data_IF_073824884216
#
_entry.id   IF_073824884216
#
_cell.length_a   1.000
_cell.length_b   1.000
_cell.length_c   1.000
_cell.angle_alpha   90.00
_cell.angle_beta   90.00
_cell.angle_gamma   90.00
#
_symmetry.space_group_name_H-M   'P 1'
#
loop_
_entity.id
_entity.type
_entity.pdbx_description
1 polymer ?
#
# COMPACT_ATOMS: atom_id res chain seq x y z
N UNK A 1 -19.99 24.91 24.16
CA UNK A 1 -19.00 24.78 23.43
C UNK A 1 -17.81 25.71 22.73
N UNK A 2 -16.85 26.45 23.09
CA UNK A 2 -15.98 27.10 22.66
C UNK A 2 -15.81 26.84 21.19
N UNK A 3 -15.89 27.98 19.83
CA UNK A 3 -16.26 27.60 18.62
C UNK A 3 -14.60 27.45 18.39
N UNK A 4 -13.96 27.49 19.03
CA UNK A 4 -12.04 27.06 18.92
C UNK A 4 -12.13 25.21 19.16
N UNK A 5 -12.61 24.76 20.24
CA UNK A 5 -12.71 23.26 20.78
C UNK A 5 -13.42 22.79 19.26
N UNK A 6 -14.48 23.48 18.63
CA UNK A 6 -15.40 22.93 17.57
C UNK A 6 -14.87 22.69 16.15
N UNK A 7 -13.81 23.84 15.93
CA UNK A 7 -13.24 23.96 14.76
C UNK A 7 -11.87 23.13 15.30
N UNK A 8 -11.26 22.80 15.92
CA UNK A 8 -9.85 21.79 16.31
C UNK A 8 -10.58 20.39 16.07
N UNK A 9 -11.78 20.28 16.64
CA UNK A 9 -12.17 18.53 16.52
C UNK A 9 -12.44 18.34 14.83
N UNK A 10 -13.29 19.29 14.33
CA UNK A 10 -12.95 18.69 13.21
C UNK A 10 -11.95 18.56 12.14
N UNK A 11 -11.21 19.65 12.02
CA UNK A 11 -9.81 19.67 11.53
C UNK A 11 -9.03 17.97 12.48
N UNK A 12 -9.12 17.66 13.79
CA UNK A 12 -8.57 16.50 13.55
C UNK A 12 -9.36 15.23 13.48
N UNK A 13 -10.91 15.42 13.09
CA UNK A 13 -11.06 14.52 12.35
C UNK A 13 -10.87 14.15 10.88
N UNK A 14 -10.40 15.49 10.07
CA UNK A 14 -10.57 15.55 9.01
C UNK A 14 -9.11 14.72 8.54
N UNK A 15 -8.30 15.32 9.34
CA UNK A 15 -6.25 14.82 9.28
C UNK A 15 -6.59 13.39 9.47
N UNK A 16 -7.54 12.57 10.17
CA UNK A 16 -7.52 11.20 10.65
C UNK A 16 -8.25 10.46 9.63
N UNK A 17 -9.60 11.20 8.95
CA UNK A 17 -9.92 10.26 7.94
C UNK A 17 -8.99 10.30 6.90
N UNK A 18 -8.37 11.76 6.18
CA UNK A 18 -7.24 11.31 5.15
C UNK A 18 -6.31 10.09 5.24
N UNK A 19 -5.80 10.04 6.60
CA UNK A 19 -4.73 8.79 7.00
C UNK A 19 -5.76 7.76 6.80
N UNK A 20 -6.53 7.82 7.37
CA UNK A 20 -7.42 6.19 6.80
C UNK A 20 -7.39 6.11 5.28
N UNK A 21 -7.80 7.22 4.91
CA UNK A 21 -8.01 7.05 3.04
C UNK A 21 -6.61 6.61 2.51
N UNK A 22 -5.57 7.12 3.28
CA UNK A 22 -3.96 6.74 2.58
C UNK A 22 -3.62 5.23 2.82
N UNK A 23 -3.76 4.72 4.43
CA UNK A 23 -3.97 3.67 4.82
C UNK A 23 -4.31 2.30 3.89
N UNK A 24 -5.74 2.48 3.90
CA UNK A 24 -6.39 2.07 2.82
C UNK A 24 -5.65 1.66 1.63
N UNK A 25 -5.70 2.97 0.84
CA UNK A 25 -5.07 2.76 -0.84
C UNK A 25 -3.39 2.14 -0.78
N UNK A 26 -2.89 2.49 0.88
CA UNK A 26 -1.33 1.93 0.42
C UNK A 26 -1.91 0.59 0.93
N UNK A 27 -2.82 -0.10 1.14
CA UNK A 27 -2.92 -1.89 1.45
C UNK A 27 -3.29 -2.58 0.52
N UNK A 28 -3.97 -1.72 -0.35
CA UNK A 28 -4.83 -2.23 -1.49
C UNK A 28 -3.58 -2.16 -2.73
N UNK A 29 -2.48 -0.88 -2.77
CA UNK A 29 -1.14 -1.22 -3.66
C UNK A 29 -0.34 -2.09 -3.12
N UNK A 30 -0.17 -2.58 -1.81
CA UNK A 30 0.54 -3.57 -1.79
C UNK A 30 0.07 -5.22 -1.84
N UNK A 31 -1.69 -5.17 -1.91
CA UNK A 31 -2.53 -6.13 -2.12
C UNK A 31 -2.18 -6.23 -3.90
N UNK A 32 -2.39 -5.63 -4.59
CA UNK A 32 -2.04 -5.41 -5.71
C UNK A 32 -0.02 -5.83 -6.48
N UNK A 33 0.59 -5.35 -5.70
CA UNK A 33 1.96 -5.69 -5.64
C UNK A 33 2.01 -6.99 -5.58
N UNK A 34 1.71 -7.74 -4.71
CA UNK A 34 2.02 -9.18 -4.28
C UNK A 34 0.92 -9.92 -5.04
N UNK A 35 0.00 -9.68 -5.60
CA UNK A 35 -0.95 -10.56 -6.37
C UNK A 35 -0.59 -10.03 -8.23
N UNK A 36 0.64 -9.09 -8.27
CA UNK A 36 1.23 -8.92 -9.77
C UNK A 36 2.58 -9.52 -9.69
N UNK A 37 3.21 -9.71 -8.45
CA UNK A 37 4.22 -10.43 -8.64
C UNK A 37 4.40 -11.68 -8.76
N UNK A 38 3.85 -12.29 -9.94
CA UNK A 38 4.49 -13.28 -11.16
C UNK A 38 5.82 -13.50 -11.32
N UNK A 39 6.81 -13.54 -10.52
CA UNK A 39 7.81 -13.92 -10.39
C UNK A 39 8.05 -15.46 -11.10
N UNK A 40 8.32 -15.14 -12.39
CA UNK A 40 8.68 -16.60 -13.39
C UNK A 40 10.26 -16.90 -13.19
N UNK A 41 10.72 -17.57 -12.10
CA UNK A 41 12.30 -18.02 -12.26
C UNK A 41 12.88 -18.18 -13.55
N UNK A 42 13.49 -18.20 -14.20
CA UNK A 42 14.12 -18.65 -15.22
C UNK A 42 14.40 -20.16 -15.24
N UNK A 43 14.01 -21.04 -16.00
CA UNK A 43 13.60 -22.31 -16.45
C UNK A 43 15.83 -22.44 -15.69
N UNK A 44 16.42 -23.33 -15.21
CA UNK A 44 17.56 -23.65 -15.16
C UNK A 44 17.89 -24.27 -16.55
N UNK A 45 18.72 -23.32 -17.16
CA UNK A 45 19.65 -23.92 -18.28
C UNK A 45 20.20 -24.86 -17.53
N UNK A 46 19.87 -26.48 -18.11
CA UNK A 46 20.76 -27.74 -17.46
C UNK A 46 21.82 -27.66 -18.73
N UNK A 47 22.79 -27.17 -17.97
CA UNK A 47 23.91 -27.43 -17.74
C UNK A 47 24.67 -28.25 -19.44
N UNK A 48 24.40 -28.10 -20.58
CA UNK A 48 24.48 -28.56 -21.61
C UNK A 48 25.55 -28.17 -21.83
N UNK A 49 26.97 -29.00 -20.97
CA UNK A 49 27.94 -28.83 -21.73
C UNK A 49 28.44 -29.86 -22.89
N UNK A 50 28.20 -29.42 -24.06
CA UNK A 50 28.10 -30.27 -25.36
C UNK A 50 29.81 -30.03 -25.35
N UNK A 51 30.76 -31.11 -24.75
CA UNK A 51 31.85 -31.70 -25.42
C UNK A 51 31.99 -31.72 -26.39
#
# INVERSE_FOLDING_TARGET
MDKSKQMSSIVNRLIELTGWIVLVISVILLGIANHIDNYQPPEPVASVQKK
#
